data_IF_020122973851
#
_entry.id   IF_020122973851
#
_cell.length_a   1.000
_cell.length_b   1.000
_cell.length_c   1.000
_cell.angle_alpha   90.00
_cell.angle_beta   90.00
_cell.angle_gamma   90.00
#
_symmetry.space_group_name_H-M   'P 1'
#
loop_
_entity.id
_entity.type
_entity.pdbx_description
1 polymer ?
#
# COMPACT_ATOMS: atom_id res chain seq x y z
N UNK A 1 -2.27 -64.65 34.72
CA UNK A 1 -1.57 -63.74 34.39
C UNK A 1 -1.39 -62.89 33.92
N UNK A 2 -1.31 -61.83 33.88
CA UNK A 2 -1.73 -60.35 32.99
C UNK A 2 0.20 -59.94 31.97
N UNK A 3 0.47 -60.06 31.36
CA UNK A 3 1.51 -59.84 30.59
C UNK A 3 2.44 -58.64 30.94
N UNK A 4 3.45 -58.61 31.32
CA UNK A 4 4.30 -57.41 31.88
C UNK A 4 4.48 -56.63 30.54
N UNK A 5 4.41 -56.88 29.48
CA UNK A 5 4.49 -55.89 28.14
C UNK A 5 3.56 -55.12 27.84
N UNK A 6 2.96 -54.66 28.58
CA UNK A 6 1.35 -53.95 28.22
C UNK A 6 1.53 -52.81 28.87
N UNK A 7 1.99 -52.82 30.21
CA UNK A 7 1.72 -51.52 31.41
C UNK A 7 2.81 -50.56 31.00
N UNK A 8 4.41 -51.27 29.99
CA UNK A 8 5.08 -50.56 29.68
C UNK A 8 4.77 -49.67 28.74
N UNK A 9 3.72 -49.82 28.02
CA UNK A 9 3.50 -49.21 26.69
C UNK A 9 2.65 -48.63 27.20
N UNK A 10 1.89 -48.05 27.74
CA UNK A 10 0.78 -47.60 28.05
C UNK A 10 1.66 -46.24 28.15
N UNK A 11 2.74 -46.35 29.14
CA UNK A 11 3.65 -44.91 29.69
C UNK A 11 4.14 -44.90 29.14
N UNK A 12 4.93 -45.39 27.80
CA UNK A 12 5.77 -45.18 26.85
C UNK A 12 4.99 -43.89 26.39
N UNK A 13 3.94 -44.67 25.39
CA UNK A 13 2.72 -43.73 24.89
C UNK A 13 2.73 -42.20 25.14
N UNK A 14 2.41 -42.49 27.02
CA UNK A 14 1.89 -41.10 27.44
C UNK A 14 2.89 -40.39 27.51
N UNK A 15 4.28 -40.60 28.02
CA UNK A 15 5.27 -39.70 28.08
C UNK A 15 5.90 -39.24 26.43
N UNK A 16 5.42 -39.73 25.35
CA UNK A 16 6.15 -39.69 24.03
C UNK A 16 5.10 -38.60 23.65
N UNK A 17 3.36 -38.77 24.08
CA UNK A 17 2.52 -38.07 23.67
C UNK A 17 2.91 -36.10 24.79
N UNK A 18 2.74 -36.44 25.68
CA UNK A 18 3.69 -35.29 26.37
C UNK A 18 4.33 -34.57 26.02
N UNK A 19 5.54 -35.48 25.59
CA UNK A 19 6.79 -34.35 24.75
C UNK A 19 6.46 -33.91 23.23
N UNK A 20 5.17 -34.53 22.33
CA UNK A 20 5.30 -34.07 21.64
C UNK A 20 4.30 -32.85 22.23
N UNK A 21 3.43 -32.71 22.78
CA UNK A 21 2.79 -31.66 22.90
C UNK A 21 3.31 -30.27 23.61
N UNK A 22 4.39 -30.69 24.83
CA UNK A 22 5.35 -29.73 25.31
C UNK A 22 5.81 -29.28 24.17
N UNK A 23 6.23 -30.00 22.86
CA UNK A 23 7.34 -29.32 22.02
C UNK A 23 6.52 -28.29 21.03
N UNK A 24 5.30 -28.78 20.75
CA UNK A 24 3.92 -28.24 20.07
C UNK A 24 3.97 -26.79 20.65
N UNK A 25 3.54 -26.85 21.62
CA UNK A 25 3.47 -25.82 22.29
C UNK A 25 4.34 -24.76 22.92
N UNK A 26 5.88 -25.29 23.12
CA UNK A 26 7.10 -24.13 23.07
C UNK A 26 7.40 -24.05 21.77
N UNK A 27 7.09 -24.73 20.39
CA UNK A 27 7.26 -23.79 18.77
C UNK A 27 5.87 -23.03 18.71
N UNK A 28 5.11 -23.01 19.45
CA UNK A 28 3.68 -22.12 19.34
C UNK A 28 3.98 -20.92 20.04
N UNK A 29 4.40 -21.05 21.19
CA UNK A 29 5.11 -19.49 22.01
C UNK A 29 6.44 -19.15 21.34
N UNK A 30 7.42 -19.77 20.84
CA UNK A 30 8.81 -18.81 20.16
C UNK A 30 8.04 -18.43 18.64
N UNK A 31 7.05 -18.67 17.90
CA UNK A 31 6.25 -18.11 16.98
C UNK A 31 5.45 -16.92 17.28
N UNK A 32 4.63 -16.86 18.49
CA UNK A 32 3.94 -16.12 18.95
C UNK A 32 4.99 -15.12 19.44
N UNK A 33 6.49 -15.13 20.23
CA UNK A 33 7.16 -14.57 20.78
C UNK A 33 7.92 -13.91 19.04
N UNK A 34 8.22 -14.61 18.29
CA UNK A 34 8.81 -13.85 16.94
C UNK A 34 7.24 -13.01 16.28
N UNK A 35 6.57 -13.12 16.64
CA UNK A 35 5.17 -12.60 15.58
C UNK A 35 5.26 -11.05 16.22
N UNK A 36 5.22 -10.78 17.63
CA UNK A 36 4.87 -9.95 18.64
C UNK A 36 6.37 -9.23 18.74
N UNK A 37 7.60 -9.61 18.38
CA UNK A 37 9.07 -8.96 18.59
C UNK A 37 9.37 -8.19 17.09
N UNK A 38 9.11 -9.18 15.70
CA UNK A 38 9.54 -8.50 14.35
C UNK A 38 8.44 -7.46 14.65
N UNK A 39 9.12 -6.51 14.42
CA UNK A 39 8.09 -5.06 13.79
C UNK A 39 7.94 -5.17 12.59
N UNK A 40 6.65 -5.79 12.16
CA UNK A 40 5.66 -5.59 10.90
C UNK A 40 5.52 -4.31 10.57
N UNK A 41 6.40 -3.62 10.44
CA UNK A 41 6.55 -1.80 10.26
C UNK A 41 6.02 -1.37 9.56
N UNK A 42 4.50 -2.27 8.31
CA UNK A 42 3.73 -1.98 7.53
C UNK A 42 3.05 -0.29 8.36
N UNK A 43 2.54 -0.76 9.07
CA UNK A 43 1.99 0.51 9.83
C UNK A 43 2.72 1.90 9.68
N UNK A 44 4.11 1.74 10.07
CA UNK A 44 5.02 2.99 9.68
C UNK A 44 5.57 3.04 8.56
N UNK A 45 5.31 2.17 7.70
CA UNK A 45 6.04 2.63 6.11
C UNK A 45 4.99 3.09 5.72
N UNK A 46 3.32 2.68 5.97
CA UNK A 46 2.05 2.94 5.34
C UNK A 46 1.91 4.93 6.21
N UNK A 47 2.35 4.85 7.47
CA UNK A 47 2.30 6.10 7.93
C UNK A 47 3.25 7.05 7.42
N UNK A 48 4.23 6.97 7.08
CA UNK A 48 5.65 7.83 6.40
C UNK A 48 5.57 8.18 4.60
N UNK A 49 4.36 6.74 4.21
CA UNK A 49 3.94 7.24 2.37
C UNK A 49 3.11 8.46 2.58
N UNK A 50 1.66 8.39 3.85
CA UNK A 50 0.87 9.04 3.61
C UNK A 50 0.91 10.19 4.23
N UNK A 51 2.12 10.46 5.20
CA UNK A 51 2.84 11.92 5.73
C UNK A 51 3.46 12.62 4.88
N UNK A 52 4.30 11.70 4.46
CA UNK A 52 4.84 12.39 2.69
C UNK A 52 3.95 12.58 1.64
N UNK A 53 2.99 12.02 0.92
CA UNK A 53 2.20 12.67 0.55
C UNK A 53 1.50 13.86 0.66
N UNK A 54 1.13 13.65 2.09
CA UNK A 54 0.01 15.45 2.21
C UNK A 54 1.05 16.07 2.43
N UNK A 55 2.34 15.81 3.12
CA UNK A 55 2.97 16.80 3.06
C UNK A 55 3.53 17.79 1.62
N UNK A 56 3.90 16.65 0.30
CA UNK A 56 3.79 17.25 -0.78
C UNK A 56 2.73 17.96 -1.44
N UNK A 57 1.07 17.51 -1.25
CA UNK A 57 0.01 18.33 -1.24
C UNK A 57 0.22 19.42 -0.69
N UNK A 58 0.50 19.84 0.71
CA UNK A 58 0.46 21.04 1.19
C UNK A 58 1.47 22.13 0.81
N UNK A 59 2.73 21.21 0.42
CA UNK A 59 3.94 22.31 -0.52
C UNK A 59 3.24 22.80 -2.11
N UNK A 60 2.10 22.45 -2.64
CA UNK A 60 2.02 22.63 -3.62
C UNK A 60 1.31 24.21 -3.59
N UNK A 61 1.45 25.33 -4.60
CA UNK A 61 0.68 26.31 -4.46
C UNK A 61 -0.33 26.78 -4.55
N UNK A 62 -0.74 27.64 -3.41
CA UNK A 62 -2.75 27.94 -3.42
C UNK A 62 -2.71 28.79 -4.19
N UNK A 63 -3.22 28.59 -5.84
CA UNK A 63 -3.73 29.49 -6.73
C UNK A 63 -5.08 28.79 -7.35
N UNK A 64 -5.65 29.64 -8.04
CA UNK A 64 -6.75 29.42 -8.87
C UNK A 64 -6.69 28.51 -10.12
N UNK A 65 -5.14 28.30 -10.61
CA UNK A 65 -4.86 27.46 -11.53
C UNK A 65 -3.53 26.86 -10.85
N UNK A 66 -3.33 25.36 -10.41
CA UNK A 66 -2.38 24.89 -10.26
C UNK A 66 -2.00 23.88 -11.87
N UNK A 67 -0.79 24.12 -12.26
CA UNK A 67 -0.16 23.89 -13.34
C UNK A 67 0.45 22.75 -13.20
N UNK A 68 0.60 21.95 -13.98
CA UNK A 68 1.92 20.59 -14.24
C UNK A 68 2.76 20.96 -13.93
N UNK A 69 3.60 21.88 -14.02
CA UNK A 69 5.00 22.46 -13.95
C UNK A 69 5.49 23.12 -12.58
N UNK A 70 3.95 23.56 -11.79
CA UNK A 70 4.65 23.42 -10.76
C UNK A 70 4.36 22.59 -9.80
N UNK A 71 3.69 22.02 -9.92
CA UNK A 71 4.22 19.87 -9.31
C UNK A 71 4.56 19.72 -9.36
N UNK A 72 5.71 19.58 -10.91
CA UNK A 72 6.62 18.90 -11.48
C UNK A 72 7.48 19.33 -10.49
N UNK A 73 8.10 20.72 -10.48
CA UNK A 73 8.77 21.46 -9.34
C UNK A 73 9.41 21.26 -8.21
N UNK A 74 8.19 21.07 -6.99
CA UNK A 74 7.70 20.46 -6.32
C UNK A 74 7.86 19.14 -5.92
N UNK A 75 7.60 18.14 -7.05
CA UNK A 75 8.27 16.73 -6.77
C UNK A 75 9.63 16.52 -7.05
N UNK A 76 10.18 17.48 -7.82
CA UNK A 76 11.86 17.46 -8.34
C UNK A 76 12.78 17.88 -7.22
N UNK A 77 12.24 18.73 -6.18
CA UNK A 77 12.76 19.04 -5.00
C UNK A 77 12.79 18.43 -4.42
N UNK A 78 11.96 17.21 -4.06
CA UNK A 78 12.04 16.51 -3.38
C UNK A 78 12.94 15.17 -3.87
N UNK A 79 12.72 15.10 -4.79
CA UNK A 79 13.75 13.92 -5.45
C UNK A 79 12.64 13.04 -6.08
N UNK A 80 11.62 13.27 -5.89
CA UNK A 80 10.52 12.29 -6.82
C UNK A 80 10.63 12.24 -8.08
N UNK A 81 10.26 11.25 -9.03
CA UNK A 81 9.61 11.36 -10.44
C UNK A 81 8.41 12.04 -10.52
N UNK A 82 8.46 12.79 -11.78
CA UNK A 82 7.03 13.20 -12.48
C UNK A 82 7.08 13.00 -14.21
N UNK A 83 6.32 12.17 -14.04
CA UNK A 83 6.13 12.19 -15.41
C UNK A 83 4.17 12.02 -16.34
N UNK A 84 4.62 12.82 -17.00
CA UNK A 84 3.23 12.25 -18.13
C UNK A 84 3.49 11.13 -18.47
N UNK A 85 1.99 10.30 -18.04
CA UNK A 85 1.65 9.32 -19.20
C UNK A 85 0.85 9.54 -20.58
N UNK A 86 1.44 8.84 -21.27
CA UNK A 86 1.02 8.96 -23.03
C UNK A 86 -0.24 8.10 -22.97
N UNK A 87 -1.21 7.60 -21.97
CA UNK A 87 -2.96 7.24 -22.20
C UNK A 87 -2.68 7.21 -20.49
N UNK A 88 -4.29 7.43 -20.14
CA UNK A 88 -4.85 6.72 -18.89
C UNK A 88 -6.02 6.19 -19.20
N UNK A 89 -5.93 4.80 -19.27
CA UNK A 89 -7.00 4.00 -19.82
C UNK A 89 -8.38 3.99 -18.84
N UNK A 90 -8.48 4.48 -17.80
CA UNK A 90 -9.37 4.73 -16.91
C UNK A 90 -10.79 5.31 -17.23
N UNK A 91 -11.77 5.32 -17.20
CA UNK A 91 -13.01 5.81 -16.90
C UNK A 91 -13.08 6.90 -15.81
N UNK A 92 -12.77 8.65 -15.84
CA UNK A 92 -13.22 9.64 -15.33
C UNK A 92 -14.16 10.64 -15.80
N UNK A 93 -14.46 11.34 -14.28
CA UNK A 93 -15.09 12.36 -14.56
C UNK A 93 -13.99 13.77 -14.24
N UNK A 94 -13.92 14.93 -14.73
CA UNK A 94 -14.91 15.24 -15.36
C UNK A 94 -14.55 14.81 -17.00
N UNK A 95 -15.45 14.67 -17.76
CA UNK A 95 -14.94 14.32 -19.42
C UNK A 95 -14.01 15.49 -19.78
N UNK A 96 -13.70 16.95 -19.36
CA UNK A 96 -13.09 17.83 -19.83
C UNK A 96 -11.73 17.71 -19.23
N UNK A 97 -11.04 16.55 -18.93
CA UNK A 97 -9.96 16.55 -18.42
C UNK A 97 -8.96 15.73 -19.93
N UNK A 98 -7.73 16.65 -20.41
CA UNK A 98 -7.02 16.79 -21.17
C UNK A 98 -5.57 15.63 -21.17
N UNK A 99 -5.04 16.49 -19.85
CA UNK A 99 -3.56 15.55 -19.83
C UNK A 99 -3.85 15.13 -18.50
N UNK A 100 -2.61 14.39 -18.29
CA UNK A 100 -2.22 13.90 -16.64
C UNK A 100 -0.63 14.40 -16.29
N UNK A 101 -0.67 13.97 -14.75
CA UNK A 101 0.49 14.24 -14.30
C UNK A 101 0.64 12.84 -13.30
N UNK A 102 1.34 12.07 -13.43
CA UNK A 102 1.76 10.77 -12.53
C UNK A 102 3.19 11.87 -11.62
N UNK A 103 3.00 11.41 -10.34
CA UNK A 103 4.22 11.37 -9.40
C UNK A 103 4.32 10.56 -8.48
N UNK A 104 5.77 10.24 -8.79
CA UNK A 104 5.86 9.18 -7.68
C UNK A 104 5.81 9.89 -6.21
N UNK A 105 4.89 8.79 -5.80
CA UNK A 105 5.72 9.17 -3.62
C UNK A 105 6.08 8.42 -3.30
N UNK A 106 7.44 8.98 -2.57
CA UNK A 106 8.29 8.02 -1.69
C UNK A 106 8.49 8.37 -0.14
N UNK A 107 8.35 7.32 0.50
CA UNK A 107 8.64 6.19 0.36
C UNK A 107 7.62 5.61 0.20
N UNK A 108 7.80 4.18 -0.76
CA UNK A 108 6.66 3.33 -1.50
C UNK A 108 6.26 2.80 -0.18
N UNK A 109 4.66 2.17 -0.56
CA UNK A 109 4.22 1.37 0.20
C UNK A 109 4.21 0.09 0.20
N UNK A 110 4.71 -0.67 1.12
CA UNK A 110 5.31 -2.19 1.03
C UNK A 110 4.22 -3.05 0.32
N UNK A 111 4.55 -3.87 -0.47
CA UNK A 111 4.26 -4.88 -1.43
C UNK A 111 2.68 -3.91 -2.20
N UNK A 112 3.00 -2.67 -2.48
CA UNK A 112 2.23 -2.06 -3.83
C UNK A 112 2.67 -1.73 -5.11
N UNK A 113 1.70 -1.61 -5.78
CA UNK A 113 2.20 -1.27 -7.22
C UNK A 113 2.85 -0.11 -7.41
N UNK A 114 3.18 0.45 -8.63
CA UNK A 114 3.86 2.25 -8.96
C UNK A 114 2.77 3.02 -8.95
N UNK A 115 1.28 2.61 -9.17
CA UNK A 115 0.22 3.13 -9.24
C UNK A 115 -0.51 3.08 -8.39
N UNK A 116 -0.11 2.67 -7.40
CA UNK A 116 -0.57 2.81 -5.49
C UNK A 116 0.17 3.63 -4.97
N UNK A 117 1.69 3.58 -5.59
CA UNK A 117 2.63 4.69 -4.79
C UNK A 117 2.41 5.49 -6.01
N UNK A 118 1.23 6.15 -6.93
CA UNK A 118 1.62 7.43 -7.40
C UNK A 118 0.49 8.39 -7.13
N UNK A 119 0.91 9.85 -7.05
CA UNK A 119 -0.18 11.00 -6.90
C UNK A 119 -0.28 11.48 -8.68
N UNK A 120 -1.89 11.28 -9.11
CA UNK A 120 -2.35 11.77 -10.38
C UNK A 120 -2.88 12.73 -10.12
N UNK A 121 -2.75 13.37 -11.18
CA UNK A 121 -3.10 14.98 -11.34
C UNK A 121 -3.87 15.08 -12.50
N UNK A 122 -4.84 15.47 -12.85
CA UNK A 122 -5.55 15.82 -14.16
C UNK A 122 -5.63 17.27 -14.46
N UNK A 123 -5.56 17.71 -15.71
CA UNK A 123 -5.71 18.71 -16.43
C UNK A 123 -6.91 18.88 -17.10
N UNK A 124 -7.43 20.13 -17.46
CA UNK A 124 -8.37 20.53 -18.38
C UNK A 124 -7.22 21.17 -19.61
N UNK A 125 -7.88 21.80 -20.61
CA UNK A 125 -7.88 22.40 -21.71
C UNK A 125 -6.72 23.53 -21.59
N UNK A 126 -6.96 24.34 -20.63
CA UNK A 126 -6.60 25.34 -20.09
C UNK A 126 -4.75 24.79 -19.41
N UNK A 127 -4.82 23.68 -18.86
CA UNK A 127 -3.69 23.04 -18.24
C UNK A 127 -3.65 23.49 -16.56
N UNK A 128 -4.86 23.89 -16.46
CA UNK A 128 -5.34 23.86 -14.85
C UNK A 128 -5.41 22.51 -14.29
N UNK A 129 -5.31 22.38 -13.12
CA UNK A 129 -5.79 20.75 -12.47
C UNK A 129 -6.88 20.98 -12.13
N UNK A 130 -7.78 19.80 -12.14
CA UNK A 130 -9.26 19.60 -12.01
C UNK A 130 -9.05 18.48 -11.21
N UNK A 131 -10.26 18.96 -10.27
CA UNK A 131 -10.64 17.35 -9.29
C UNK A 131 -10.72 16.29 -10.09
N UNK A 132 -10.69 15.32 -10.24
CA UNK A 132 -11.24 14.24 -10.86
C UNK A 132 -10.93 12.96 -10.31
N UNK A 133 -11.82 11.73 -10.63
CA UNK A 133 -12.59 10.89 -9.85
C UNK A 133 -13.04 9.74 -10.75
N UNK A 134 -12.70 8.61 -10.41
CA UNK A 134 -12.93 7.65 -11.57
C UNK A 134 -14.43 7.15 -11.48
N UNK A 135 -15.17 7.40 -12.61
CA UNK A 135 -16.16 7.37 -12.73
C UNK A 135 -17.31 7.04 -13.76
N UNK A 136 -17.49 6.46 -14.54
CA UNK A 136 -18.63 5.90 -15.68
C UNK A 136 -19.71 6.68 -16.13
N UNK A 137 -20.34 7.06 -17.43
CA UNK A 137 -21.90 7.50 -17.76
C UNK A 137 -21.29 8.96 -17.87
N UNK A 138 -22.52 9.55 -17.79
CA UNK A 138 -22.87 10.74 -18.48
C UNK A 138 -21.60 12.44 -17.65
N UNK A 139 -20.90 12.82 -18.23
CA UNK A 139 -19.89 13.38 -17.69
C UNK A 139 -18.84 13.32 -17.22
N UNK A 140 -18.86 11.75 -17.95
CA UNK A 140 -16.94 10.69 -17.25
C UNK A 140 -16.36 10.95 -18.94
N UNK A 141 -15.02 10.27 -19.15
CA UNK A 141 -14.64 10.23 -20.37
C UNK A 141 -15.20 9.04 -20.59
N UNK A 142 -15.86 8.10 -20.50
CA UNK A 142 -16.75 7.01 -20.67
C UNK A 142 -18.07 6.91 -20.39
N UNK A 143 -18.77 7.83 -21.10
CA UNK A 143 -19.94 8.51 -21.23
C UNK A 143 -20.91 6.88 -21.55
N UNK A 144 -20.78 6.36 -21.75
CA UNK A 144 -21.65 4.93 -22.77
C UNK A 144 -22.12 3.84 -21.61
#
# INVERSE_FOLDING_TARGET
>A
MPCPRQADMTKVLKYTVLGLLLLAAALIAVNLYAINTVDFSFDKATAAHTEARQAFLADLPDTDCLRAADITGVARARGWDAMQPPQFDWCVTPDTVQTWLRVTVEPPLPFSTEDENAQIFAFDAAGCAVDWSYASGPGSTCAE
#
